data_IF_104482541641
#
_entry.id   IF_104482541641
#
_cell.length_a   1.000
_cell.length_b   1.000
_cell.length_c   1.000
_cell.angle_alpha   90.00
_cell.angle_beta   90.00
_cell.angle_gamma   90.00
#
_symmetry.space_group_name_H-M   'P 1'
#
loop_
_entity.id
_entity.type
_entity.pdbx_description
1 polymer ?
#
# COMPACT_ATOMS: atom_id res chain seq x y z
N UNK A 1 21.44 0.28 -14.81
CA UNK A 1 20.40 0.70 -15.77
C UNK A 1 18.78 0.79 -14.61
N UNK A 2 18.51 -0.46 -14.18
CA UNK A 2 17.22 -0.16 -12.80
C UNK A 2 17.87 0.64 -11.95
N UNK A 3 18.83 0.72 -11.03
CA UNK A 3 18.97 1.39 -9.90
C UNK A 3 18.60 3.07 -10.63
N UNK A 4 19.08 3.41 -11.68
CA UNK A 4 19.05 4.73 -11.87
C UNK A 4 17.98 5.39 -11.86
N UNK A 5 16.43 4.17 -12.55
CA UNK A 5 15.68 4.42 -12.96
C UNK A 5 15.18 4.75 -11.68
N UNK A 6 15.00 3.47 -10.56
CA UNK A 6 14.35 3.72 -9.32
C UNK A 6 14.88 4.87 -8.35
N UNK A 7 15.75 4.88 -8.56
CA UNK A 7 17.06 6.30 -7.58
C UNK A 7 15.99 7.65 -8.50
N UNK A 8 15.53 7.74 -10.19
CA UNK A 8 14.97 9.06 -10.69
C UNK A 8 13.97 8.58 -10.33
N UNK A 9 12.74 7.63 -10.23
CA UNK A 9 11.09 7.67 -9.70
C UNK A 9 10.98 8.11 -8.19
N UNK A 10 11.99 7.71 -6.96
CA UNK A 10 12.29 7.86 -5.89
C UNK A 10 12.33 9.49 -5.53
N UNK A 11 13.40 10.13 -6.08
CA UNK A 11 13.97 11.10 -6.50
C UNK A 11 12.90 12.12 -6.48
N UNK A 12 11.95 11.99 -7.33
CA UNK A 12 11.23 12.84 -8.13
C UNK A 12 9.74 12.45 -7.52
N UNK A 13 9.30 11.65 -6.92
CA UNK A 13 8.45 11.34 -5.41
C UNK A 13 8.73 11.74 -4.02
N UNK A 14 9.81 12.32 -4.09
CA UNK A 14 10.23 13.15 -2.75
C UNK A 14 10.46 14.72 -3.11
N UNK A 15 11.01 14.50 -4.40
CA UNK A 15 10.75 16.15 -4.77
C UNK A 15 9.69 16.72 -4.58
N UNK A 16 8.48 16.12 -4.93
CA UNK A 16 7.24 16.42 -5.39
C UNK A 16 6.70 16.35 -4.20
N UNK A 17 6.86 15.44 -2.98
CA UNK A 17 6.39 15.70 -1.25
C UNK A 17 6.88 16.59 -1.04
N UNK A 18 8.21 17.07 -0.72
CA UNK A 18 8.64 18.08 -0.23
C UNK A 18 8.44 20.01 -0.95
N UNK A 19 8.00 19.46 -2.60
CA UNK A 19 7.25 20.72 -3.13
C UNK A 19 5.53 20.67 -2.28
N UNK A 20 5.02 19.99 -1.73
CA UNK A 20 3.67 20.04 -1.98
C UNK A 20 3.68 20.34 -0.61
N UNK A 21 4.54 20.07 0.51
CA UNK A 21 4.30 20.04 1.51
C UNK A 21 5.07 21.59 2.22
N UNK A 22 6.09 21.82 1.62
CA UNK A 22 7.48 22.91 2.18
C UNK A 22 7.72 23.89 0.80
N UNK A 23 6.53 23.36 -0.45
CA UNK A 23 7.33 24.65 -1.67
C UNK A 23 6.60 25.99 -1.22
N UNK A 24 6.48 26.78 -2.25
CA UNK A 24 6.76 28.09 -2.69
C UNK A 24 4.91 28.20 -2.96
N UNK A 25 4.31 27.34 -3.01
CA UNK A 25 3.08 27.40 -3.41
C UNK A 25 2.35 26.74 -2.27
N UNK A 26 2.97 25.86 -1.00
CA UNK A 26 1.96 24.99 -0.27
C UNK A 26 0.80 25.51 0.82
N UNK A 27 0.93 27.34 0.91
CA UNK A 27 -0.37 27.56 1.30
C UNK A 27 -1.89 28.21 0.34
N UNK A 28 -0.92 27.53 -0.96
CA UNK A 28 -2.16 28.10 -1.89
C UNK A 28 -3.27 27.04 -1.92
N UNK A 29 -4.92 27.08 -1.76
CA UNK A 29 -5.50 25.82 -1.42
C UNK A 29 -6.04 25.58 -2.96
N UNK A 30 -6.13 26.61 -4.07
CA UNK A 30 -6.31 26.94 -5.47
C UNK A 30 -4.84 26.06 -5.92
N UNK A 31 -3.63 25.70 -5.82
CA UNK A 31 -2.84 25.11 -6.29
C UNK A 31 -2.84 23.74 -5.91
N UNK A 32 -3.26 23.46 -4.76
CA UNK A 32 -3.12 22.24 -3.96
C UNK A 32 -4.49 21.28 -5.00
N UNK A 33 -5.36 21.87 -4.54
CA UNK A 33 -6.54 21.40 -5.40
C UNK A 33 -7.15 21.29 -6.85
N UNK A 34 -5.95 21.48 -7.80
CA UNK A 34 -5.57 21.75 -8.73
C UNK A 34 -4.59 20.79 -9.36
N UNK A 35 -3.56 20.32 -8.18
CA UNK A 35 -3.25 19.29 -8.46
C UNK A 35 -3.54 17.85 -8.27
N UNK A 36 -4.72 18.15 -7.03
CA UNK A 36 -5.67 16.79 -7.05
C UNK A 36 -6.08 16.91 -7.82
N UNK A 37 -6.90 17.43 -8.41
CA UNK A 37 -7.68 17.20 -10.05
C UNK A 37 -6.68 16.17 -11.20
N UNK A 38 -5.57 16.77 -11.26
CA UNK A 38 -4.97 16.14 -12.63
C UNK A 38 -4.48 14.91 -11.84
N UNK A 39 -3.66 14.77 -10.39
CA UNK A 39 -3.28 13.60 -9.97
C UNK A 39 -4.60 12.21 -9.79
N UNK A 40 -5.73 13.00 -9.93
CA UNK A 40 -7.36 12.11 -9.90
C UNK A 40 -7.10 11.64 -11.34
N UNK A 41 -7.23 12.45 -11.99
CA UNK A 41 -7.06 12.51 -13.28
C UNK A 41 -6.02 11.61 -14.10
N UNK A 42 -4.57 11.44 -13.76
CA UNK A 42 -4.09 10.68 -14.02
C UNK A 42 -3.99 8.99 -13.67
N UNK A 43 -4.62 9.07 -11.92
CA UNK A 43 -4.58 7.84 -11.23
C UNK A 43 -5.73 7.17 -11.94
N UNK A 44 -6.60 7.71 -12.16
CA UNK A 44 -8.18 7.11 -12.82
C UNK A 44 -7.30 6.41 -14.61
N UNK A 45 -6.14 6.61 -15.17
CA UNK A 45 -5.69 7.00 -16.45
C UNK A 45 -4.97 5.95 -16.12
N UNK A 46 -4.51 5.99 -15.01
CA UNK A 46 -3.39 4.91 -15.06
C UNK A 46 -3.43 3.35 -14.38
N UNK A 47 -4.59 3.41 -13.41
CA UNK A 47 -5.46 1.93 -12.93
C UNK A 47 -7.11 2.20 -13.61
N UNK A 48 -8.15 2.32 -12.94
CA UNK A 48 -9.17 2.26 -12.91
C UNK A 48 -10.16 3.60 -12.44
N UNK A 49 -11.25 3.40 -12.82
CA UNK A 49 -12.28 4.30 -12.08
C UNK A 49 -12.36 4.05 -10.31
N UNK A 50 -12.66 2.64 -10.78
CA UNK A 50 -12.95 1.80 -9.08
C UNK A 50 -11.75 2.08 -8.34
N UNK A 51 -11.03 1.79 -8.66
CA UNK A 51 -9.16 1.94 -7.85
C UNK A 51 -9.82 3.41 -7.46
N UNK A 52 -9.51 4.50 -8.12
CA UNK A 52 -9.61 5.60 -7.79
C UNK A 52 -10.42 5.86 -7.02
N UNK A 53 -11.84 5.29 -6.67
CA UNK A 53 -13.14 5.64 -5.98
C UNK A 53 -12.72 5.20 -4.65
N UNK A 54 -12.09 4.04 -4.64
CA UNK A 54 -11.64 3.06 -3.49
C UNK A 54 -10.66 4.04 -2.58
N UNK A 55 -10.02 4.61 -3.24
CA UNK A 55 -8.46 5.31 -2.85
C UNK A 55 -9.47 6.79 -1.99
N UNK A 56 -10.32 7.08 -2.89
CA UNK A 56 -11.13 8.35 -2.07
C UNK A 56 -11.92 7.65 -0.91
N UNK A 57 -12.60 6.64 -1.01
CA UNK A 57 -13.35 6.03 0.14
C UNK A 57 -12.07 5.87 1.27
N UNK A 58 -11.04 5.64 1.18
CA UNK A 58 -10.27 5.52 2.36
C UNK A 58 -9.37 6.66 3.00
N UNK A 59 -9.36 7.82 2.49
CA UNK A 59 -8.87 8.98 2.66
C UNK A 59 -10.92 9.91 2.97
N UNK A 60 -11.88 10.09 3.17
CA UNK A 60 -13.14 10.59 3.23
C UNK A 60 -12.67 10.14 5.11
N UNK A 61 -12.28 9.28 5.52
CA UNK A 61 -12.85 9.57 7.20
C UNK A 61 -11.80 10.32 8.12
N UNK A 62 -10.42 10.34 6.72
CA UNK A 62 -9.27 11.39 7.41
C UNK A 62 -9.78 13.09 7.26
N UNK A 63 -10.47 13.04 5.82
CA UNK A 63 -11.11 14.29 5.67
C UNK A 63 -11.95 14.56 6.34
N UNK A 64 -13.00 14.16 6.39
CA UNK A 64 -14.75 14.58 7.63
C UNK A 64 -13.97 14.72 8.91
N UNK A 65 -13.04 13.90 9.59
CA UNK A 65 -12.58 14.39 10.50
C UNK A 65 -11.66 15.65 10.57
N UNK A 66 -10.57 15.75 9.52
CA UNK A 66 -10.19 17.16 9.87
C UNK A 66 -10.86 18.18 9.60
N UNK A 67 -12.40 18.10 8.78
CA UNK A 67 -13.10 19.24 8.48
C UNK A 67 -14.00 19.54 9.95
N UNK A 68 -14.05 18.78 10.63
CA UNK A 68 -14.68 18.70 11.93
C UNK A 68 -13.59 19.07 12.90
N UNK A 69 -12.61 18.99 13.04
CA UNK A 69 -11.80 19.39 13.77
C UNK A 69 -12.09 20.88 13.54
N UNK A 70 -11.21 20.94 12.08
CA UNK A 70 -11.02 22.58 11.87
C UNK A 70 -13.02 23.66 12.27
N UNK A 71 -14.03 22.63 12.20
CA UNK A 71 -14.95 23.44 12.42
C UNK A 71 -15.38 23.96 13.85
N UNK A 72 -14.95 22.65 14.93
CA UNK A 72 -14.99 23.16 15.84
C UNK A 72 -13.70 24.07 16.86
N UNK A 73 -12.60 24.17 16.10
CA UNK A 73 -11.18 24.69 16.64
C UNK A 73 -11.37 26.41 15.83
N UNK A 74 -12.52 26.78 14.90
CA UNK A 74 -12.48 28.03 14.50
C UNK A 74 -14.12 28.28 15.25
N UNK A 75 -14.68 27.56 15.73
CA UNK A 75 -16.12 27.72 16.85
C UNK A 75 -15.68 28.13 18.25
N UNK A 76 -14.73 28.03 18.81
CA UNK A 76 -13.90 27.96 19.64
C UNK A 76 -12.77 28.74 19.73
N UNK A 77 -12.55 29.75 18.47
CA UNK A 77 -11.58 30.36 18.46
C UNK A 77 -9.86 29.64 19.15
N UNK A 78 -9.64 29.01 19.22
CA UNK A 78 -9.07 28.23 19.71
C UNK A 78 -7.27 29.03 19.57
N UNK A 79 -6.65 29.23 20.44
CA UNK A 79 -6.01 29.81 20.64
C UNK A 79 -5.71 31.39 19.89
N UNK A 80 -6.78 32.16 20.27
CA UNK A 80 -6.95 33.13 19.46
C UNK A 80 -7.02 33.59 17.88
N UNK A 81 -7.11 32.25 17.02
CA UNK A 81 -6.15 32.16 15.42
C UNK A 81 -8.56 32.10 15.14
N UNK A 82 -8.23 32.39 13.99
CA UNK A 82 -9.59 32.35 12.91
C UNK A 82 -9.51 31.80 11.93
N UNK A 83 -8.24 31.23 11.11
CA UNK A 83 -7.88 30.54 10.14
C UNK A 83 -8.17 28.92 9.89
N UNK A 84 -8.50 28.26 10.90
CA UNK A 84 -8.71 27.25 11.39
C UNK A 84 -9.14 26.41 9.96
N UNK A 85 -10.56 26.31 9.52
CA UNK A 85 -11.26 26.39 8.72
C UNK A 85 -10.12 25.98 7.53
N UNK A 86 -9.50 27.39 7.19
CA UNK A 86 -8.50 27.45 6.26
C UNK A 86 -7.40 26.11 6.02
N UNK A 87 -6.89 26.47 7.24
CA UNK A 87 -5.59 25.76 7.42
C UNK A 87 -6.03 24.40 7.26
N UNK A 88 -7.48 23.53 8.00
CA UNK A 88 -7.88 21.89 7.68
C UNK A 88 -8.57 21.86 6.08
N UNK A 89 -8.71 22.86 5.63
CA UNK A 89 -8.93 22.72 4.04
C UNK A 89 -7.66 22.23 3.31
N UNK A 90 -6.98 22.79 3.73
CA UNK A 90 -5.51 23.05 2.95
C UNK A 90 -5.17 21.26 2.95
N UNK A 91 -5.23 20.63 4.22
CA UNK A 91 -4.83 19.34 5.25
C UNK A 91 -5.68 18.44 4.30
N UNK A 92 -6.82 18.93 3.82
CA UNK A 92 -7.25 17.52 3.48
C UNK A 92 -7.73 17.61 1.60
N UNK A 93 -6.84 18.34 1.82
CA UNK A 93 -6.80 18.30 -0.08
C UNK A 93 -4.89 18.19 0.04
N UNK A 94 -3.95 18.28 0.66
CA UNK A 94 -2.89 18.32 0.79
C UNK A 94 -2.37 16.53 1.15
N UNK A 95 -3.22 15.94 1.44
CA UNK A 95 -3.00 14.36 2.45
C UNK A 95 -3.12 13.90 1.15
N UNK A 96 -4.56 13.34 0.66
CA UNK A 96 -5.03 12.58 -0.76
C UNK A 96 -4.06 12.97 -1.59
N UNK A 97 -3.16 14.74 -2.18
CA UNK A 97 -2.20 14.78 -3.03
C UNK A 97 -1.30 13.72 -3.10
N UNK A 98 -0.68 13.74 -1.47
CA UNK A 98 0.65 12.80 -0.86
C UNK A 98 0.39 11.37 -1.27
N UNK A 99 -0.62 10.62 -1.01
CA UNK A 99 -1.14 9.75 -0.95
C UNK A 99 -0.79 9.08 -2.70
N UNK A 100 -1.58 9.81 -3.43
CA UNK A 100 -1.51 9.83 -4.68
C UNK A 100 -0.36 9.81 -5.37
N UNK A 101 0.47 11.08 -5.28
CA UNK A 101 1.91 10.85 -5.84
C UNK A 101 2.80 9.56 -5.18
N UNK A 102 2.36 9.16 -4.10
CA UNK A 102 3.05 7.27 -3.91
C UNK A 102 2.23 6.74 -4.05
N UNK A 103 1.44 6.39 -4.32
CA UNK A 103 0.29 5.46 -5.35
C UNK A 103 0.93 5.48 -6.66
N UNK A 104 0.99 6.68 -7.63
CA UNK A 104 1.58 6.79 -9.15
C UNK A 104 2.66 6.43 -8.88
N UNK A 105 3.88 6.75 -7.71
CA UNK A 105 4.82 6.57 -8.57
C UNK A 105 5.79 5.28 -7.81
N UNK A 106 5.30 4.59 -6.89
CA UNK A 106 5.33 2.99 -6.76
C UNK A 106 4.53 2.40 -7.63
N UNK A 107 4.15 2.78 -8.51
CA UNK A 107 3.22 1.84 -9.87
C UNK A 107 4.10 1.95 -11.33
N UNK A 108 5.04 2.80 -11.18
CA UNK A 108 6.05 2.67 -11.66
C UNK A 108 7.35 1.96 -11.71
N UNK A 109 7.55 1.45 -10.42
CA UNK A 109 8.58 0.56 -9.94
C UNK A 109 8.03 -0.86 -10.48
N UNK A 110 8.79 -1.34 -11.87
CA UNK A 110 8.30 -3.26 -11.74
C UNK A 110 9.15 -3.97 -10.77
N UNK A 111 8.24 -4.99 -10.65
CA UNK A 111 9.09 -5.90 -9.66
C UNK A 111 10.49 -6.52 -10.50
N UNK A 112 10.69 -6.13 -11.60
CA UNK A 112 11.80 -6.79 -12.52
C UNK A 112 12.87 -5.73 -12.02
N UNK A 113 12.17 -4.39 -12.25
CA UNK A 113 13.39 -3.42 -11.95
C UNK A 113 13.68 -3.48 -9.99
N UNK A 114 13.36 -4.20 -9.56
CA UNK A 114 13.38 -4.27 -8.42
C UNK A 114 14.74 -5.25 -8.06
N UNK A 115 14.44 -7.02 -9.03
CA UNK A 115 15.37 -7.69 -9.21
C UNK A 115 17.03 -7.54 -9.79
N UNK A 116 16.88 -6.13 -10.66
CA UNK A 116 17.49 -5.81 -11.34
C UNK A 116 18.50 -4.80 -10.35
N UNK A 117 17.99 -4.30 -9.44
CA UNK A 117 19.34 -4.17 -8.00
C UNK A 117 20.61 -4.92 -7.85
N UNK A 118 21.70 -4.32 -7.60
CA UNK A 118 23.04 -5.11 -7.02
C UNK A 118 22.77 -5.95 -5.70
N UNK A 119 21.43 -6.70 -5.37
CA UNK A 119 21.12 -7.52 -4.04
C UNK A 119 21.92 -8.45 -4.11
N UNK A 120 22.56 -9.32 -2.99
CA UNK A 120 23.13 -10.04 -2.77
C UNK A 120 21.95 -11.43 -3.47
N UNK A 121 22.67 -12.32 -3.95
CA UNK A 121 21.81 -13.32 -4.37
C UNK A 121 20.51 -14.04 -3.40
N UNK A 122 20.92 -14.36 -1.99
CA UNK A 122 20.28 -14.24 -1.02
C UNK A 122 18.95 -13.67 -0.87
N UNK A 123 19.11 -12.32 -0.97
CA UNK A 123 17.87 -11.28 -0.80
C UNK A 123 17.39 -11.38 -2.20
N UNK A 124 17.43 -11.70 -3.17
CA UNK A 124 17.00 -11.84 -5.15
C UNK A 124 16.17 -13.43 -4.89
N UNK A 125 16.35 -14.14 -3.78
CA UNK A 125 16.19 -15.73 -3.74
C UNK A 125 14.66 -15.04 -2.45
N UNK A 126 15.14 -14.31 -1.55
CA UNK A 126 13.87 -13.77 -0.82
C UNK A 126 12.22 -13.28 -1.08
N UNK A 127 13.69 -12.47 -2.02
CA UNK A 127 12.30 -11.40 -2.72
C UNK A 127 11.27 -12.45 -3.95
N UNK A 128 11.95 -13.27 -4.45
CA UNK A 128 11.31 -14.18 -5.40
C UNK A 128 10.46 -15.06 -4.60
N UNK A 129 10.75 -15.41 -3.54
CA UNK A 129 9.89 -16.38 -2.57
C UNK A 129 8.77 -15.77 -2.28
N UNK A 130 8.87 -14.55 -1.56
CA UNK A 130 8.32 -13.61 -0.84
C UNK A 130 7.14 -13.24 -1.71
N UNK A 131 7.31 -12.95 -3.37
CA UNK A 131 6.40 -12.61 -4.19
C UNK A 131 5.52 -13.64 -4.03
N UNK A 132 6.21 -14.69 -5.07
CA UNK A 132 5.63 -16.44 -5.07
C UNK A 132 4.41 -16.70 -4.01
N UNK A 133 4.92 -16.59 -2.71
CA UNK A 133 3.99 -16.83 -1.57
C UNK A 133 2.89 -15.61 -1.67
N UNK A 134 3.43 -14.35 -1.32
CA UNK A 134 2.05 -13.50 -1.36
C UNK A 134 1.18 -13.88 -2.75
N UNK A 135 1.45 -13.92 -4.40
CA UNK A 135 0.23 -14.41 -5.12
C UNK A 135 -0.56 -15.41 -4.55
N UNK A 136 0.39 -16.05 -4.24
CA UNK A 136 -0.39 -17.63 -3.76
C UNK A 136 -1.67 -17.25 -2.77
N UNK A 137 -1.02 -16.56 -1.73
CA UNK A 137 -1.93 -16.16 -0.32
C UNK A 137 -2.90 -15.14 -0.49
N UNK A 138 -3.17 -14.55 -1.47
CA UNK A 138 -4.36 -13.69 -2.06
C UNK A 138 -5.31 -15.10 -2.31
N UNK A 139 -5.25 -15.93 -3.20
CA UNK A 139 -5.96 -16.83 -3.59
C UNK A 139 -6.84 -17.66 -2.70
N UNK A 140 -5.47 -17.91 -1.80
CA UNK A 140 -5.62 -18.78 -0.47
C UNK A 140 -6.89 -18.26 0.39
N UNK A 141 -6.20 -16.90 0.59
CA UNK A 141 -6.88 -15.80 1.82
C UNK A 141 -8.63 -15.93 1.11
N UNK A 142 -8.86 -15.72 0.26
CA UNK A 142 -10.42 -16.02 -0.24
C UNK A 142 -11.23 -16.92 0.00
N UNK A 143 -10.14 -18.60 -0.34
CA UNK A 143 -10.67 -19.78 0.24
C UNK A 143 -10.86 -20.05 1.63
N UNK A 144 -10.05 -19.50 2.08
CA UNK A 144 -9.95 -19.95 3.76
C UNK A 144 -11.04 -19.06 4.07
N UNK A 145 -11.45 -17.82 3.86
CA UNK A 145 -12.15 -16.46 4.80
C UNK A 145 -13.66 -17.58 4.16
N UNK A 146 -14.17 -18.35 2.77
CA UNK A 146 -15.23 -18.95 2.48
C UNK A 146 -14.94 -20.08 3.63
N UNK A 147 -14.14 -20.98 4.27
CA UNK A 147 -14.20 -21.94 4.52
C UNK A 147 -14.63 -21.64 5.88
N UNK A 148 -14.03 -20.56 6.36
CA UNK A 148 -14.61 -20.05 8.08
C UNK A 148 -16.00 -19.22 7.93
N UNK A 149 -16.31 -19.31 6.88
CA UNK A 149 -17.94 -18.58 6.92
C UNK A 149 -18.62 -20.06 6.62
N UNK A 150 -18.30 -21.10 6.56
CA UNK A 150 -19.57 -22.40 6.47
C UNK A 150 -18.74 -23.30 7.74
N UNK A 151 -17.59 -22.81 8.39
CA UNK A 151 -17.74 -23.81 9.86
C UNK A 151 -18.57 -23.33 10.97
N UNK A 152 -19.49 -24.57 11.18
CA UNK A 152 -20.73 -24.51 12.01
C UNK A 152 -20.01 -23.78 13.92
N UNK A 153 -19.06 -23.97 14.02
CA UNK A 153 -18.01 -23.51 15.38
C UNK A 153 -18.57 -22.06 15.58
N UNK A 154 -18.49 -21.00 14.31
CA UNK A 154 -18.89 -19.77 14.78
C UNK A 154 -20.48 -19.23 14.18
N UNK A 155 -21.05 -20.01 13.90
CA UNK A 155 -22.66 -19.54 14.03
C UNK A 155 -23.29 -19.58 15.50
N UNK A 156 -22.69 -20.25 16.11
CA UNK A 156 -23.29 -20.25 17.79
C UNK A 156 -22.80 -18.98 18.44
N UNK A 157 -21.97 -18.02 17.85
CA UNK A 157 -21.54 -17.67 19.18
C UNK A 157 -21.94 -16.06 19.42
N UNK A 158 -21.98 -14.95 20.21
CA UNK A 158 -22.48 -13.64 20.42
C UNK A 158 -21.30 -13.20 19.42
N UNK A 159 -21.91 -11.88 18.91
CA UNK A 159 -21.47 -11.03 17.23
C UNK A 159 -19.90 -10.74 17.52
N UNK A 160 -19.28 -10.04 18.76
CA UNK A 160 -18.09 -9.39 19.06
C UNK A 160 -17.17 -10.55 19.15
N UNK A 161 -17.18 -11.48 19.86
CA UNK A 161 -16.58 -12.67 19.86
C UNK A 161 -16.13 -13.70 18.56
N UNK A 162 -17.54 -13.61 17.77
CA UNK A 162 -17.54 -14.52 16.89
C UNK A 162 -16.57 -13.20 15.76
N UNK A 163 -16.73 -12.26 15.52
CA UNK A 163 -15.72 -11.45 14.65
C UNK A 163 -14.24 -11.65 15.30
N UNK A 164 -14.00 -11.13 16.58
CA UNK A 164 -12.58 -11.69 17.00
C UNK A 164 -12.12 -12.90 16.68
N UNK A 165 -12.70 -13.69 16.89
CA UNK A 165 -12.15 -15.66 16.82
C UNK A 165 -11.90 -15.76 15.12
N UNK A 166 -12.66 -15.25 14.46
CA UNK A 166 -13.04 -15.79 12.54
C UNK A 166 -11.72 -14.68 12.72
N UNK A 167 -11.78 -13.71 12.82
CA UNK A 167 -10.67 -12.77 11.93
C UNK A 167 -8.69 -13.58 12.82
N UNK A 168 -9.12 -14.27 14.12
CA UNK A 168 -7.79 -14.62 14.58
C UNK A 168 -7.52 -16.11 13.84
N UNK A 169 -8.70 -16.70 13.70
CA UNK A 169 -8.47 -18.00 13.03
C UNK A 169 -8.35 -18.03 11.71
N UNK A 170 -8.62 -16.87 10.90
CA UNK A 170 -8.15 -16.51 9.44
C UNK A 170 -6.47 -15.93 9.25
N UNK A 171 -6.31 -15.25 10.22
CA UNK A 171 -4.60 -14.30 10.63
C UNK A 171 -4.01 -15.75 10.73
N UNK A 172 -4.38 -17.10 11.69
CA UNK A 172 -3.59 -17.87 12.12
C UNK A 172 -3.73 -18.86 11.00
N UNK A 173 -4.78 -19.01 10.35
CA UNK A 173 -4.76 -19.88 8.96
C UNK A 173 -3.79 -19.26 7.61
N UNK A 174 -4.18 -17.65 7.58
CA UNK A 174 -3.20 -17.90 6.45
C UNK A 174 -1.82 -17.50 6.86
N UNK A 175 -1.65 -17.83 8.46
CA UNK A 175 -0.20 -17.08 8.36
C UNK A 175 0.92 -18.91 8.50
N UNK A 176 -0.07 -19.48 8.99
CA UNK A 176 0.47 -21.37 8.75
C UNK A 176 0.25 -21.84 7.37
N UNK A 177 -0.34 -21.17 6.41
CA UNK A 177 -0.54 -21.60 5.34
C UNK A 177 1.02 -20.69 4.12
N UNK A 178 1.17 -19.44 4.65
CA UNK A 178 2.28 -18.85 4.15
C UNK A 178 3.48 -19.47 4.76
N UNK A 179 3.98 -19.90 5.59
CA UNK A 179 4.97 -20.29 6.14
C UNK A 179 5.00 -21.89 5.55
N UNK A 180 4.07 -22.24 5.07
CA UNK A 180 4.19 -23.91 4.65
C UNK A 180 4.45 -23.69 3.39
N UNK A 181 3.95 -22.46 2.47
CA UNK A 181 4.60 -22.26 1.22
C UNK A 181 5.89 -21.73 1.26
N UNK A 182 6.54 -20.82 2.07
CA UNK A 182 7.86 -20.54 1.88
C UNK A 182 8.73 -21.57 2.26
N UNK A 183 8.21 -22.75 2.95
CA UNK A 183 9.24 -23.74 2.54
C UNK A 183 9.28 -24.44 1.96
N UNK A 184 7.87 -24.76 1.10
CA UNK A 184 8.29 -25.94 -0.16
C UNK A 184 8.55 -24.71 -1.39
N UNK A 185 8.61 -23.60 -1.77
CA UNK A 185 9.28 -23.09 -2.56
C UNK A 185 10.28 -22.70 -2.09
N UNK A 186 11.03 -21.98 -1.01
CA UNK A 186 12.21 -22.15 -0.91
C UNK A 186 12.76 -23.34 -1.18
N UNK A 187 12.40 -24.97 -0.95
CA UNK A 187 12.80 -26.35 -1.25
C UNK A 187 13.21 -26.12 -2.57
N UNK A 188 12.15 -26.19 -3.34
CA UNK A 188 11.55 -25.98 -4.87
C UNK A 188 13.24 -25.39 -5.47
N UNK A 189 13.01 -23.86 -5.15
CA UNK A 189 14.01 -23.17 -5.77
C UNK A 189 15.85 -23.72 -5.25
N UNK A 190 16.05 -23.67 -3.86
CA UNK A 190 17.22 -24.84 -4.09
C UNK A 190 17.61 -25.61 -4.85
N UNK A 191 16.56 -27.19 -5.03
CA UNK A 191 16.53 -28.39 -5.76
C UNK A 191 16.68 -27.66 -7.38
N UNK A 192 16.49 -26.54 -7.87
CA UNK A 192 16.19 -26.15 -8.81
C UNK A 192 17.94 -25.32 -9.49
N UNK A 193 18.33 -24.58 -8.02
CA UNK A 193 19.73 -23.62 -8.31
C UNK A 193 20.73 -24.85 -8.14
N UNK A 194 20.68 -26.21 -7.33
CA UNK A 194 21.16 -27.44 -7.31
C UNK A 194 21.36 -28.48 -8.40
N UNK A 195 20.62 -28.84 -8.91
CA UNK A 195 20.31 -29.14 -10.48
C UNK A 195 21.15 -28.17 -11.77
N UNK A 196 20.70 -27.13 -12.04
CA UNK A 196 21.27 -26.52 -12.83
C UNK A 196 22.86 -25.56 -12.36
N UNK A 197 23.48 -25.60 -11.07
CA UNK A 197 24.49 -25.46 -10.92
C UNK A 197 25.73 -26.51 -10.72
N UNK A 198 25.05 -28.31 -10.83
CA UNK A 198 25.53 -29.08 -10.89
C UNK A 198 26.05 -29.57 -12.54
N UNK A 199 25.10 -29.15 -13.45
CA UNK A 199 25.37 -29.16 -14.93
C UNK A 199 27.11 -28.38 -15.17
N UNK A 200 27.94 -27.08 -14.19
CA UNK A 200 28.33 -26.67 -14.37
C UNK A 200 29.64 -27.37 -14.03
N UNK A 201 30.13 -28.58 -13.48
CA UNK A 201 31.00 -28.90 -13.06
C UNK A 201 32.21 -30.73 -14.21
N UNK A 202 31.16 -30.71 -15.10
CA UNK A 202 31.48 -31.00 -16.18
C UNK A 202 32.06 -31.10 -17.40
N UNK A 203 32.74 -30.10 -17.45
CA UNK A 203 33.51 -29.41 -18.63
C UNK A 203 35.22 -28.81 -18.32
#
# INVERSE_FOLDING_TARGET
MALIRISGILATMLTGLLWMIWGPWHDSFVVQAGLLAILLFWHRNRFSWAETVAVLKLVTPFVLTMLAIGGIFQYFVVFGRSDWIRDSALKVVLFPNSLLVLALGLSYISYRDILGLPLPGDWKRDIIVFRATMEESGTSLTRLRRILEWSPGFRAMPGWKRIFKRYGALVLALFLHVLNETEQTALVLENRVRHLGGDRKEE
#
